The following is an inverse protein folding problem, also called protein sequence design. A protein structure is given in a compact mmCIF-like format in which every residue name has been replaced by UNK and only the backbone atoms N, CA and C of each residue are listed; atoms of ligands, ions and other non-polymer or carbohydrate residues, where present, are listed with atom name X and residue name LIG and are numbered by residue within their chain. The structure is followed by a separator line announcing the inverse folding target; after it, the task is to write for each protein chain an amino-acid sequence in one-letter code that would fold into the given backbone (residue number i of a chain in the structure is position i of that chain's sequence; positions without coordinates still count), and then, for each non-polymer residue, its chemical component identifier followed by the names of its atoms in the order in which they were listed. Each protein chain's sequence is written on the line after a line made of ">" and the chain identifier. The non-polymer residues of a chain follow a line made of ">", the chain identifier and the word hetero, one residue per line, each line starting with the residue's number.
data_IF_857024768401
#
_entry.id   IF_857024768401
#
_cell.length_a   1.000
_cell.length_b   1.000
_cell.length_c   1.000
_cell.angle_alpha   90.00
_cell.angle_beta   90.00
_cell.angle_gamma   90.00
#
_symmetry.space_group_name_H-M   'P 1'
#
loop_
_entity.id
_entity.type
_entity.pdbx_description
1 polymer ?
#
# COMPACT_ATOMS: atom_id res chain seq x y z
N UNK A 1 -31.10 0.45 30.89
CA UNK A 1 -31.58 0.97 31.87
C UNK A 1 -30.74 -0.20 32.93
N UNK A 2 -31.05 0.20 34.30
CA UNK A 2 -29.82 -0.83 35.16
C UNK A 2 -30.89 -1.52 36.09
N UNK A 3 -30.45 -2.84 36.77
CA UNK A 3 -31.10 -3.83 37.22
C UNK A 3 -31.25 -5.33 37.03
N UNK A 4 -30.72 -6.35 37.70
CA UNK A 4 -30.60 -6.56 38.82
C UNK A 4 -29.62 -7.39 39.58
N UNK A 5 -29.21 -7.46 40.52
CA UNK A 5 -27.88 -7.98 40.89
C UNK A 5 -28.47 -9.96 41.02
N UNK A 6 -26.83 -10.05 41.20
CA UNK A 6 -26.94 -11.90 40.73
C UNK A 6 -26.90 -12.19 42.57
N UNK A 7 -26.72 -13.90 41.98
CA UNK A 7 -26.87 -14.92 43.56
C UNK A 7 -27.95 -15.45 44.05
N UNK A 8 -27.86 -16.53 44.02
CA UNK A 8 -28.72 -17.72 45.04
C UNK A 8 -27.48 -18.89 45.45
N UNK A 9 -27.79 -19.29 46.76
CA UNK A 9 -27.86 -21.10 47.37
C UNK A 9 -28.61 -21.35 48.66
N UNK A 10 -29.06 -22.54 48.17
CA UNK A 10 -29.80 -23.10 49.89
C UNK A 10 -28.35 -23.96 49.93
N UNK A 11 -28.70 -25.18 51.69
CA UNK A 11 -29.81 -25.57 51.90
C UNK A 11 -29.40 -26.00 52.95
N UNK A 12 -30.53 -26.35 53.77
CA UNK A 12 -30.51 -27.61 54.77
C UNK A 12 -29.14 -27.98 55.54
N UNK A 13 -28.58 -27.42 56.81
CA UNK A 13 -29.25 -27.97 57.87
C UNK A 13 -28.73 -29.71 58.63
N UNK A 14 -28.07 -29.37 59.92
CA UNK A 14 -28.20 -30.71 60.62
C UNK A 14 -27.85 -30.26 61.87
N UNK A 15 -28.01 -31.08 63.10
CA UNK A 15 -28.11 -30.76 64.54
C UNK A 15 -27.11 -31.86 64.45
N UNK A 16 -26.25 -30.96 66.22
CA UNK A 16 -27.22 -31.29 67.50
C UNK A 16 -25.97 -30.38 68.91
N UNK A 17 -26.40 -29.66 69.57
CA UNK A 17 -25.57 -29.30 71.16
C UNK A 17 -25.93 -28.35 71.67
N UNK A 18 -26.41 -28.17 72.99
CA UNK A 18 -27.21 -27.16 73.67
C UNK A 18 -28.12 -26.86 74.28
N UNK A 19 -28.70 -26.42 75.23
CA UNK A 19 -28.34 -26.55 76.36
C UNK A 19 -29.37 -26.83 77.99
N UNK A 20 -28.84 -26.81 78.91
CA UNK A 20 -29.60 -27.63 80.26
C UNK A 20 -30.85 -26.81 80.64
N UNK A 21 -31.73 -28.02 81.24
CA UNK A 21 -32.52 -27.08 82.37
C UNK A 21 -32.66 -28.56 83.60
N UNK A 22 -31.79 -27.86 84.91
CA UNK A 22 -32.32 -28.72 85.76
C UNK A 22 -33.61 -28.97 86.75
N UNK A 23 -33.35 -30.25 86.87
CA UNK A 23 -34.57 -30.33 88.31
C UNK A 23 -34.09 -31.87 88.89
N UNK A 24 -34.29 -31.38 90.43
CA UNK A 24 -33.96 -31.82 91.43
C UNK A 24 -34.26 -33.38 91.62
N UNK A 25 -33.06 -33.92 92.28
CA UNK A 25 -33.37 -35.45 93.06
C UNK A 25 -33.79 -35.62 93.82
N UNK A 26 -34.46 -36.90 93.93
CA UNK A 26 -34.84 -37.87 94.65
C UNK A 26 -35.19 -39.02 95.40
N UNK A 27 -34.77 -39.37 96.72
CA UNK A 27 -34.60 -40.10 97.55
C UNK A 27 -35.42 -41.63 97.39
N UNK A 28 -35.01 -42.82 97.56
CA UNK A 28 -33.85 -43.46 98.37
C UNK A 28 -33.10 -44.64 97.94
N UNK A 29 -32.21 -45.24 98.50
CA UNK A 29 -31.79 -46.72 98.43
C UNK A 29 -32.52 -47.91 99.14
N UNK A 30 -31.89 -49.44 98.63
CA UNK A 30 -32.16 -50.33 99.21
C UNK A 30 -32.48 -51.69 97.33
N UNK A 31 -31.80 -52.91 97.82
CA UNK A 31 -30.79 -53.48 98.79
C UNK A 31 -29.71 -54.56 98.14
N UNK A 32 -29.20 -55.31 99.15
CA UNK A 32 -28.33 -56.35 99.09
C UNK A 32 -29.50 -57.86 98.27
N UNK A 33 -28.67 -58.57 97.73
CA UNK A 33 -28.01 -60.04 98.40
C UNK A 33 -27.70 -60.73 97.18
N UNK A 34 -26.59 -61.06 96.47
CA UNK A 34 -24.97 -62.14 96.72
C UNK A 34 -24.01 -61.69 96.05
N UNK A 35 -22.69 -62.27 95.50
CA UNK A 35 -21.79 -63.02 96.45
C UNK A 35 -20.50 -62.60 96.48
N UNK A 36 -19.28 -63.22 97.29
CA UNK A 36 -17.89 -63.04 96.91
C UNK A 36 -17.03 -63.95 96.26
N UNK A 37 -16.26 -63.90 95.47
CA UNK A 37 -14.95 -64.78 95.07
C UNK A 37 -13.90 -63.68 95.02
N UNK A 38 -12.76 -64.65 94.75
CA UNK A 38 -11.27 -64.26 95.70
C UNK A 38 -10.01 -64.64 94.66
N UNK A 39 -9.43 -63.87 93.58
CA UNK A 39 -8.43 -64.19 92.70
C UNK A 39 -8.51 -63.92 91.11
N UNK A 40 -7.60 -63.73 90.81
CA UNK A 40 -6.50 -62.85 90.60
C UNK A 40 -6.34 -61.32 90.84
N UNK A 41 -5.03 -60.62 91.33
CA UNK A 41 -4.24 -59.37 91.76
C UNK A 41 -4.03 -59.23 90.28
N UNK A 42 -4.54 -59.41 89.22
CA UNK A 42 -3.49 -59.19 87.81
C UNK A 42 -3.60 -57.63 88.44
N UNK A 43 -2.93 -56.73 88.48
CA UNK A 43 -2.88 -55.07 87.64
C UNK A 43 -3.07 -55.08 86.40
N UNK A 44 -4.39 -54.30 85.77
CA UNK A 44 -4.39 -54.47 84.33
C UNK A 44 -3.03 -54.20 83.76
N UNK A 45 -2.77 -54.69 81.98
CA UNK A 45 -1.33 -54.78 81.98
C UNK A 45 -1.78 -53.40 81.29
N UNK A 46 -0.72 -52.52 81.22
CA UNK A 46 -0.56 -50.92 80.75
C UNK A 46 -1.10 -51.66 79.12
N UNK A 47 -2.06 -51.14 78.15
CA UNK A 47 -2.59 -51.67 76.97
C UNK A 47 -1.30 -51.30 75.99
N UNK A 48 -0.62 -52.80 75.48
CA UNK A 48 0.18 -53.00 74.92
C UNK A 48 0.03 -53.53 73.08
N UNK A 49 -0.06 -52.69 72.66
CA UNK A 49 -0.15 -53.42 70.85
C UNK A 49 0.30 -54.24 70.62
N UNK A 50 0.18 -55.37 69.91
CA UNK A 50 0.59 -56.14 69.54
C UNK A 50 0.58 -57.41 70.45
N UNK A 51 -0.48 -57.53 70.69
CA UNK A 51 -0.48 -58.62 72.30
C UNK A 51 -1.84 -59.70 71.43
N UNK A 52 -2.78 -59.26 70.05
CA UNK A 52 -3.35 -59.94 69.79
C UNK A 52 -4.83 -59.57 70.48
N UNK A 53 -5.34 -58.68 71.21
CA UNK A 53 -6.48 -58.06 71.61
C UNK A 53 -6.89 -56.39 71.91
N UNK A 54 -7.88 -56.08 70.98
CA UNK A 54 -8.57 -54.94 70.89
C UNK A 54 -8.54 -53.88 72.34
N UNK A 55 -7.31 -53.36 73.51
CA UNK A 55 -8.09 -52.30 74.39
C UNK A 55 -8.39 -50.98 74.29
N UNK A 56 -8.57 -50.78 75.39
CA UNK A 56 -9.10 -49.19 75.54
C UNK A 56 -7.87 -48.37 75.00
N UNK A 57 -8.08 -47.56 73.53
CA UNK A 57 -7.35 -46.94 73.28
C UNK A 57 -6.85 -47.32 71.77
N UNK A 58 -7.00 -48.91 71.41
CA UNK A 58 -6.88 -49.34 70.09
C UNK A 58 -7.78 -49.38 69.35
N UNK A 59 -7.82 -49.16 67.89
CA UNK A 59 -8.97 -49.72 66.61
C UNK A 59 -8.61 -51.55 66.49
N UNK A 60 -7.51 -51.44 66.44
CA UNK A 60 -7.22 -53.28 65.84
C UNK A 60 -6.11 -53.98 66.71
N UNK A 61 -6.10 -54.87 66.88
CA UNK A 61 -5.08 -55.63 67.15
C UNK A 61 -4.53 -56.55 66.91
N UNK A 62 -3.63 -57.30 65.52
CA UNK A 62 -3.64 -58.61 65.01
C UNK A 62 -2.39 -59.11 65.58
N UNK A 63 -1.47 -58.96 66.54
CA UNK A 63 -0.23 -58.96 67.33
C UNK A 63 0.61 -59.11 66.48
N UNK A 64 1.69 -60.50 65.91
CA UNK A 64 2.33 -60.57 65.40
C UNK A 64 1.74 -60.13 63.75
N UNK A 65 0.63 -59.45 63.45
CA UNK A 65 0.57 -59.09 62.33
C UNK A 65 -0.18 -57.69 62.11
N UNK A 66 0.39 -57.36 63.20
CA UNK A 66 0.65 -55.00 62.90
C UNK A 66 1.65 -54.78 62.38
N UNK A 67 1.64 -53.96 61.42
CA UNK A 67 3.01 -53.31 60.71
C UNK A 67 2.34 -52.22 59.71
N UNK A 68 3.99 -51.28 59.15
CA UNK A 68 4.10 -50.63 58.34
C UNK A 68 3.24 -50.42 57.12
N UNK A 69 2.64 -51.96 56.88
CA UNK A 69 2.25 -52.50 55.43
C UNK A 69 0.93 -53.28 55.18
N UNK A 70 0.51 -53.69 56.95
CA UNK A 70 -1.07 -54.58 57.16
C UNK A 70 -2.04 -53.75 57.71
N UNK A 71 -2.93 -54.56 57.58
CA UNK A 71 -4.48 -53.95 57.90
C UNK A 71 -4.55 -53.35 59.08
N UNK A 72 -3.30 -53.34 60.37
CA UNK A 72 -3.19 -52.42 61.40
C UNK A 72 -2.03 -51.99 61.29
N UNK A 73 -1.99 -50.98 62.07
CA UNK A 73 -0.91 -50.33 62.23
C UNK A 73 0.42 -50.52 63.53
N UNK A 74 1.59 -50.41 63.80
CA UNK A 74 2.18 -50.57 64.66
C UNK A 74 1.71 -49.63 65.74
N UNK A 75 0.49 -49.13 66.04
CA UNK A 75 0.15 -48.30 66.93
C UNK A 75 -0.98 -48.50 66.98
N UNK A 76 -1.50 -49.82 66.68
CA UNK A 76 -2.95 -50.25 66.63
C UNK A 76 -4.25 -49.71 66.13
N UNK A 77 -3.83 -48.50 65.32
CA UNK A 77 -4.92 -47.92 64.64
C UNK A 77 -4.99 -48.71 63.24
N UNK A 78 -6.12 -48.74 62.53
CA UNK A 78 -6.79 -49.60 61.70
C UNK A 78 -6.15 -49.06 60.26
N UNK A 79 -5.62 -49.58 59.56
CA UNK A 79 -5.05 -49.14 58.06
C UNK A 79 -6.08 -48.18 57.49
N UNK A 80 -5.92 -46.90 57.25
CA UNK A 80 -6.70 -45.94 56.56
C UNK A 80 -5.48 -44.98 55.46
N UNK A 81 -5.89 -44.97 54.45
CA UNK A 81 -5.94 -43.95 53.38
C UNK A 81 -5.33 -42.31 53.72
N UNK A 82 -4.12 -42.08 53.68
CA UNK A 82 -3.62 -40.71 54.53
C UNK A 82 -2.91 -40.50 55.75
N UNK A 83 -2.87 -42.07 56.08
CA UNK A 83 -2.00 -42.59 57.62
C UNK A 83 -0.47 -42.32 57.47
N UNK A 84 0.54 -42.53 56.32
CA UNK A 84 1.38 -42.51 56.19
C UNK A 84 2.35 -43.73 55.67
N UNK A 85 1.16 -44.92 55.71
CA UNK A 85 1.35 -46.17 55.30
C UNK A 85 1.18 -47.30 54.23
N UNK A 86 2.08 -47.59 52.78
CA UNK A 86 1.42 -48.05 51.85
C UNK A 86 0.63 -49.47 52.33
N UNK A 87 -0.52 -49.94 52.35
CA UNK A 87 -1.04 -51.28 52.85
C UNK A 87 -0.92 -51.84 51.57
N UNK A 88 -0.17 -52.66 51.00
CA UNK A 88 -0.32 -53.40 49.80
C UNK A 88 -0.65 -54.38 48.96
N UNK A 89 -2.11 -54.11 49.91
CA UNK A 89 -3.24 -55.69 49.58
C UNK A 89 -4.45 -54.87 49.84
N UNK A 90 -4.50 -53.46 49.75
CA UNK A 90 -5.81 -52.71 50.42
C UNK A 90 -5.90 -51.65 49.07
N UNK A 91 -4.19 -50.88 49.16
CA UNK A 91 -4.09 -49.47 48.47
C UNK A 91 -2.86 -49.18 47.76
N UNK A 92 -2.48 -48.55 46.36
CA UNK A 92 -1.56 -48.55 45.48
C UNK A 92 -0.93 -47.50 45.87
N UNK A 93 -1.12 -46.62 46.71
CA UNK A 93 -0.50 -45.52 47.11
C UNK A 93 -0.65 -44.82 48.40
N UNK A 94 0.06 -43.96 49.17
CA UNK A 94 -0.73 -43.13 50.63
C UNK A 94 0.78 -42.33 50.72
N UNK A 95 0.08 -40.55 50.70
CA UNK A 95 1.00 -39.76 50.50
C UNK A 95 0.58 -38.97 52.41
N UNK A 96 0.11 -39.70 52.87
CA UNK A 96 -0.18 -38.93 54.47
C UNK A 96 -1.43 -37.63 54.36
N UNK A 97 -1.48 -37.70 53.75
CA UNK A 97 -3.26 -37.02 53.81
C UNK A 97 -4.34 -36.45 53.20
N UNK A 98 -5.40 -35.70 53.13
CA UNK A 98 -7.10 -36.07 52.85
C UNK A 98 -7.44 -35.34 51.26
N UNK A 99 -6.16 -35.08 50.58
CA UNK A 99 -6.20 -34.60 49.19
C UNK A 99 -6.24 -35.19 48.33
N UNK A 100 -7.69 -35.09 47.35
CA UNK A 100 -7.93 -35.70 46.65
C UNK A 100 -7.41 -35.14 45.29
N UNK A 101 -6.49 -34.24 45.25
CA UNK A 101 -6.24 -33.11 43.98
C UNK A 101 -4.55 -33.02 44.09
N UNK A 102 -3.69 -34.33 44.45
CA UNK A 102 -2.61 -34.94 43.96
C UNK A 102 -2.08 -35.90 43.77
N UNK A 103 -1.03 -36.88 44.17
CA UNK A 103 -0.50 -37.98 43.45
C UNK A 103 -1.19 -39.40 44.32
N UNK A 104 -2.03 -39.07 45.23
CA UNK A 104 -3.34 -40.03 45.92
C UNK A 104 -4.22 -39.71 46.18
N UNK A 105 -5.18 -40.62 45.60
CA UNK A 105 -6.76 -40.32 45.87
C UNK A 105 -6.95 -41.07 46.97
N UNK A 106 -7.87 -40.16 48.07
CA UNK A 106 -8.65 -40.94 49.41
C UNK A 106 -8.88 -41.97 49.26
N UNK A 107 -9.02 -42.57 48.37
CA UNK A 107 -10.12 -44.81 48.45
C UNK A 107 -8.18 -44.70 48.04
N UNK A 108 -7.02 -44.47 48.24
CA UNK A 108 -5.64 -44.58 47.89
C UNK A 108 -5.79 -46.04 46.70
N UNK A 109 -6.31 -45.38 45.59
CA UNK A 109 -5.53 -45.62 44.12
C UNK A 109 -4.53 -44.55 43.73
N UNK A 110 -3.94 -44.63 42.80
CA UNK A 110 -3.02 -43.73 42.49
C UNK A 110 -3.89 -42.81 41.61
N UNK A 111 -4.19 -41.15 42.12
CA UNK A 111 -4.21 -40.38 41.13
C UNK A 111 -3.92 -40.86 39.64
N UNK A 112 -4.47 -40.44 38.50
CA UNK A 112 -4.30 -40.97 36.45
C UNK A 112 -5.36 -40.03 35.81
N UNK A 113 -4.14 -39.54 35.18
CA UNK A 113 -4.81 -38.90 33.46
C UNK A 113 -5.78 -39.54 33.20
N UNK A 114 -7.29 -39.08 33.44
CA UNK A 114 -8.49 -39.77 32.74
C UNK A 114 -9.75 -40.51 34.12
N UNK A 115 -8.99 -40.40 34.84
CA UNK A 115 -9.79 -40.82 36.13
C UNK A 115 -10.75 -39.77 36.59
N UNK A 116 -11.04 -38.61 36.41
CA UNK A 116 -12.28 -37.37 36.32
C UNK A 116 -11.49 -36.42 37.04
N UNK A 117 -9.81 -36.65 37.71
CA UNK A 117 -9.88 -35.81 38.90
C UNK A 117 -8.23 -34.82 38.96
N UNK A 118 -8.34 -33.69 38.41
CA UNK A 118 -6.76 -33.03 37.94
C UNK A 118 -5.88 -33.41 39.45
N UNK A 119 -4.90 -33.71 39.04
CA UNK A 119 -3.35 -33.48 39.62
C UNK A 119 -2.59 -32.51 39.85
N UNK A 120 -3.22 -31.13 41.10
CA UNK A 120 -2.71 -30.28 41.03
C UNK A 120 -0.94 -29.79 40.72
N UNK A 121 -0.93 -29.67 39.61
CA UNK A 121 0.24 -29.19 39.20
C UNK A 121 1.57 -30.18 38.28
N UNK A 122 0.77 -31.15 38.30
CA UNK A 122 1.37 -32.37 37.06
C UNK A 122 0.56 -32.12 36.03
N UNK A 123 -1.08 -31.91 35.94
CA UNK A 123 -1.80 -31.76 35.24
C UNK A 123 -2.31 -30.65 34.62
N UNK A 124 -2.86 -30.30 33.73
CA UNK A 124 -3.53 -29.18 33.12
C UNK A 124 -5.27 -28.98 32.63
N UNK A 125 -5.70 -30.70 33.33
CA UNK A 125 -7.32 -30.43 32.74
C UNK A 125 -7.36 -32.30 33.15
N UNK A 126 -8.27 -32.78 33.39
CA UNK A 126 -8.93 -33.96 33.46
C UNK A 126 -10.17 -34.31 33.10
N UNK A 127 -11.16 -34.81 32.43
CA UNK A 127 -12.09 -35.12 32.20
C UNK A 127 -13.15 -36.34 32.52
N UNK A 128 -12.18 -36.96 32.69
CA UNK A 128 -12.51 -38.62 33.17
C UNK A 128 -12.76 -39.37 32.00
N UNK A 129 -12.09 -39.21 31.01
CA UNK A 129 -11.77 -40.31 29.77
C UNK A 129 -11.05 -40.76 29.11
N UNK A 130 -10.96 -41.47 28.24
CA UNK A 130 -10.23 -41.95 26.90
C UNK A 130 -9.85 -41.74 26.15
N UNK A 131 -10.32 -40.08 26.08
CA UNK A 131 -10.56 -39.59 24.30
C UNK A 131 -10.01 -38.20 23.98
N UNK A 132 -8.71 -38.74 23.48
CA UNK A 132 -7.97 -37.32 22.64
C UNK A 132 -8.84 -36.02 21.84
N UNK A 133 -9.80 -36.15 21.51
CA UNK A 133 -10.22 -35.52 20.80
C UNK A 133 -11.87 -34.78 21.31
N UNK A 134 -11.58 -34.51 22.68
CA UNK A 134 -12.23 -33.11 23.28
C UNK A 134 -11.57 -31.98 24.06
N UNK A 135 -12.23 -31.19 24.68
CA UNK A 135 -11.39 -30.30 26.06
C UNK A 135 -10.25 -30.66 26.60
N UNK A 136 -9.75 -31.76 26.70
CA UNK A 136 -8.45 -32.69 27.43
C UNK A 136 -8.30 -33.43 26.73
N UNK A 137 -6.88 -33.70 26.20
CA UNK A 137 -5.93 -34.69 25.97
C UNK A 137 -5.64 -35.77 27.03
N UNK A 138 -5.21 -36.93 26.50
CA UNK A 138 -4.87 -38.27 27.08
C UNK A 138 -3.76 -37.91 27.61
N UNK A 139 -3.57 -37.00 27.85
CA UNK A 139 -1.55 -36.73 28.42
C UNK A 139 -2.11 -35.25 29.44
N UNK A 140 -3.29 -35.39 29.50
CA UNK A 140 -3.62 -34.16 30.61
C UNK A 140 -3.06 -32.77 30.35
N UNK A 141 -3.12 -32.48 29.04
CA UNK A 141 -2.58 -31.07 28.55
C UNK A 141 -4.23 -30.68 28.06
N UNK A 142 -4.57 -29.33 27.76
CA UNK A 142 -5.81 -28.78 27.36
C UNK A 142 -5.46 -28.70 25.79
N UNK A 143 -6.09 -29.19 25.06
CA UNK A 143 -6.60 -28.71 23.69
C UNK A 143 -5.80 -27.65 23.18
N UNK A 144 -4.96 -27.97 22.02
CA UNK A 144 -4.10 -26.83 21.83
C UNK A 144 -3.97 -26.95 19.99
N UNK A 145 -4.28 -26.11 19.27
CA UNK A 145 -3.83 -26.23 17.86
C UNK A 145 -2.28 -26.26 17.49
N UNK A 146 -2.15 -27.07 16.62
CA UNK A 146 -0.80 -27.22 16.42
C UNK A 146 -0.40 -28.35 17.34
N UNK A 147 -0.78 -29.08 17.92
CA UNK A 147 -0.80 -30.48 18.32
C UNK A 147 -0.70 -32.00 17.56
N UNK A 148 -1.93 -31.89 16.42
CA UNK A 148 -2.01 -32.76 15.56
C UNK A 148 -3.44 -33.32 15.77
N UNK A 149 -4.38 -32.87 16.46
CA UNK A 149 -5.49 -33.64 16.83
C UNK A 149 -6.66 -32.61 16.32
N UNK A 150 -7.60 -32.71 16.07
CA UNK A 150 -8.83 -32.00 15.47
C UNK A 150 -9.66 -31.52 16.62
N UNK A 151 -9.80 -30.91 17.29
CA UNK A 151 -10.57 -30.51 18.47
C UNK A 151 -11.75 -29.75 18.40
N UNK A 152 -13.04 -30.07 19.41
CA UNK A 152 -14.86 -28.98 19.36
C UNK A 152 -14.39 -27.69 19.28
N UNK A 153 -13.54 -27.39 17.68
CA UNK A 153 -14.40 -25.64 17.90
C UNK A 153 -13.73 -25.91 16.50
N UNK A 154 -12.43 -26.44 16.02
CA UNK A 154 -11.64 -26.14 15.09
C UNK A 154 -12.47 -26.61 13.68
N UNK A 155 -11.48 -26.72 12.34
CA UNK A 155 -11.88 -26.76 11.38
C UNK A 155 -10.70 -27.73 10.68
N UNK A 156 -8.97 -27.71 11.49
CA UNK A 156 -7.82 -28.07 10.66
C UNK A 156 -7.18 -27.74 12.09
N UNK A 157 -6.49 -29.03 12.22
CA UNK A 157 -5.08 -29.14 12.64
C UNK A 157 -4.25 -29.48 11.63
N UNK A 158 -3.08 -29.42 11.59
CA UNK A 158 -1.95 -30.25 10.94
C UNK A 158 -0.25 -30.31 11.99
N UNK A 159 -0.64 -30.18 13.19
CA UNK A 159 0.65 -30.45 14.12
C UNK A 159 1.83 -29.62 14.07
N UNK A 160 1.57 -28.40 13.88
CA UNK A 160 2.66 -27.02 13.76
C UNK A 160 2.17 -25.64 14.42
N UNK A 161 2.99 -24.95 14.84
CA UNK A 161 2.63 -23.26 15.16
C UNK A 161 2.33 -22.66 14.06
N UNK A 162 2.64 -22.83 13.15
CA UNK A 162 2.52 -22.41 11.92
C UNK A 162 1.11 -22.17 11.31
N UNK A 163 1.25 -20.69 11.34
CA UNK A 163 -0.25 -20.68 10.49
C UNK A 163 -0.54 -19.72 9.46
N UNK A 164 1.05 -20.14 8.47
CA UNK A 164 1.59 -18.95 6.74
C UNK A 164 1.30 -20.10 6.43
N UNK A 165 0.63 -21.49 6.29
CA UNK A 165 -0.13 -22.30 5.60
C UNK A 165 -1.36 -22.78 5.39
N UNK A 166 -2.00 -23.92 5.25
CA UNK A 166 -3.29 -24.46 5.55
C UNK A 166 -4.41 -24.01 6.60
N UNK A 167 -3.21 -23.41 7.88
CA UNK A 167 -4.30 -23.92 8.81
C UNK A 167 -3.55 -22.59 9.78
N UNK A 168 -4.76 -21.57 10.04
CA UNK A 168 -4.20 -20.53 10.25
C UNK A 168 -5.46 -20.54 11.53
N UNK A 169 -4.84 -20.75 12.87
CA UNK A 169 -5.24 -20.84 13.62
C UNK A 169 -6.66 -21.11 13.91
N UNK A 170 -6.58 -22.55 13.52
CA UNK A 170 -7.45 -24.05 13.42
C UNK A 170 -8.30 -23.91 12.82
N UNK A 171 -8.54 -22.39 11.82
CA UNK A 171 -8.91 -22.71 10.65
C UNK A 171 -8.75 -23.01 9.14
N UNK A 172 -9.38 -23.30 7.96
CA UNK A 172 -8.64 -23.12 7.23
C UNK A 172 -8.24 -21.78 6.68
N UNK A 173 -7.11 -21.29 6.56
CA UNK A 173 -6.76 -20.20 6.03
C UNK A 173 -7.50 -19.64 4.87
N UNK A 174 -7.63 -18.41 5.06
CA UNK A 174 -8.39 -17.68 3.87
C UNK A 174 -7.88 -16.34 3.53
N UNK A 175 -8.02 -15.64 2.71
CA UNK A 175 -7.36 -13.76 2.54
C UNK A 175 -7.98 -13.24 3.23
N UNK A 176 -7.90 -12.74 4.15
CA UNK A 176 -8.54 -11.49 5.03
C UNK A 176 -8.51 -12.07 6.28
N UNK A 177 -7.45 -13.37 7.22
CA UNK A 177 -7.44 -14.15 8.46
C UNK A 177 -6.40 -13.60 9.15
N UNK A 178 -5.21 -12.84 8.32
CA UNK A 178 -4.29 -12.16 9.14
C UNK A 178 -3.16 -12.76 8.95
N UNK A 179 -2.90 -13.93 8.07
CA UNK A 179 -1.65 -14.82 7.62
C UNK A 179 -1.79 -14.84 6.64
N UNK A 180 -0.66 -14.94 5.95
CA UNK A 180 -0.31 -14.88 4.31
C UNK A 180 -0.23 -16.46 4.27
N UNK A 181 -1.14 -17.69 3.49
CA UNK A 181 -0.83 -18.85 3.09
C UNK A 181 0.43 -18.77 1.82
N UNK A 182 1.76 -19.09 2.49
CA UNK A 182 2.76 -19.55 1.65
C UNK A 182 2.91 -20.52 0.38
N UNK A 183 2.52 -19.79 -0.67
CA UNK A 183 2.52 -20.30 -1.98
C UNK A 183 1.05 -20.12 -2.80
N UNK A 184 0.48 -20.35 -2.04
CA UNK A 184 -1.45 -19.55 -2.46
C UNK A 184 -1.87 -18.38 -2.49
N UNK A 185 -1.19 -17.32 -1.42
CA UNK A 185 -1.80 -16.46 -1.46
C UNK A 185 -0.03 -15.19 -1.33
N UNK A 186 -0.24 -14.05 -1.85
CA UNK A 186 0.88 -12.75 -2.32
C UNK A 186 0.84 -11.77 -1.08
N UNK A 187 -0.22 -11.55 -0.26
CA UNK A 187 -0.51 -11.03 0.83
C UNK A 187 -1.43 -11.28 1.94
N UNK A 188 -2.02 -10.73 2.79
CA UNK A 188 -3.10 -10.56 3.66
C UNK A 188 -2.80 -9.37 4.72
N UNK A 189 -4.16 -8.65 5.05
CA UNK A 189 -3.98 -8.01 5.55
C UNK A 189 -4.84 -8.22 7.15
N UNK A 190 -5.43 -9.18 6.97
CA UNK A 190 -6.66 -9.42 8.15
C UNK A 190 -8.09 -8.73 7.58
N UNK A 191 -8.51 -8.29 6.48
CA UNK A 191 -9.37 -8.03 6.12
C UNK A 191 -9.71 -8.08 4.40
N UNK A 192 -11.43 -8.10 4.03
CA UNK A 192 -11.71 -7.90 2.85
C UNK A 192 -12.29 -6.81 1.90
N UNK A 193 -12.26 -5.94 2.50
CA UNK A 193 -11.93 -4.74 1.35
C UNK A 193 -11.25 -4.34 0.84
N UNK A 194 -11.20 -3.53 -0.76
CA UNK A 194 -10.11 -3.80 -1.71
C UNK A 194 -9.58 -2.54 -2.32
N UNK A 195 -9.60 -1.47 -1.20
CA UNK A 195 -9.48 -0.62 -1.41
C UNK A 195 -8.41 0.09 -0.08
N UNK A 196 -7.63 -1.32 0.06
CA UNK A 196 -6.21 -0.55 0.93
C UNK A 196 -4.86 -1.99 0.31
N UNK A 197 -4.46 -2.46 1.45
CA UNK A 197 -3.28 -3.02 1.10
C UNK A 197 -2.99 -4.25 -0.02
N UNK A 198 -4.19 -5.42 0.09
CA UNK A 198 -4.05 -6.55 -0.15
C UNK A 198 -5.68 -6.51 -0.56
N UNK A 199 -6.23 -6.48 -2.37
CA UNK A 199 -7.01 -7.35 -2.57
C UNK A 199 -7.76 -8.50 -2.17
N UNK A 200 -9.48 -8.85 -1.75
CA UNK A 200 -9.85 -9.76 -1.62
C UNK A 200 -9.60 -11.49 -2.09
N UNK A 201 -8.51 -10.79 -3.73
CA UNK A 201 -8.16 -12.05 -4.18
C UNK A 201 -6.66 -12.38 -3.89
N UNK A 202 -6.12 -12.30 -2.74
CA UNK A 202 -4.75 -11.91 -1.95
C UNK A 202 -3.52 -12.13 -3.36
N UNK A 203 -3.64 -10.42 -3.85
CA UNK A 203 -2.94 -9.70 -4.83
C UNK A 203 -3.09 -8.59 -3.98
N UNK A 204 -1.42 -8.17 -3.94
CA UNK A 204 -1.20 -6.62 -3.51
C UNK A 204 -1.49 -5.51 -4.41
N UNK A 205 -2.16 -4.47 -3.95
CA UNK A 205 -2.48 -3.83 -4.82
C UNK A 205 -1.85 -2.71 -5.24
N UNK A 206 -2.23 -2.91 -6.55
CA UNK A 206 -1.30 -2.02 -7.64
C UNK A 206 -1.73 -0.93 -8.75
N UNK A 207 -1.98 0.11 -8.67
CA UNK A 207 -1.77 0.65 -9.17
C UNK A 207 -1.54 0.64 -11.08
N UNK A 208 -3.14 0.57 -11.75
CA UNK A 208 -3.39 0.42 -13.09
C UNK A 208 -4.16 -0.95 -12.80
N UNK A 209 -4.00 -1.75 -11.57
CA UNK A 209 -5.53 -2.96 -11.30
C UNK A 209 -6.73 -2.66 -11.21
N UNK A 210 -7.61 -1.11 -11.05
CA UNK A 210 -8.65 -0.62 -11.35
C UNK A 210 -9.59 -0.49 -10.28
N UNK A 211 -8.46 -0.38 -8.89
CA UNK A 211 -9.29 -0.08 -7.22
C UNK A 211 -8.07 0.72 -6.97
N UNK A 212 -8.43 1.58 -6.07
CA UNK A 212 -7.81 2.66 -5.48
C UNK A 212 -7.46 3.02 -3.99
N UNK A 213 -5.84 2.37 -3.91
CA UNK A 213 -5.60 1.90 -2.66
C UNK A 213 -5.25 3.45 -1.96
N UNK A 214 -6.37 3.76 -1.00
CA UNK A 214 -6.65 5.05 0.16
C UNK A 214 -5.70 5.10 1.06
N UNK A 215 -4.72 5.76 0.61
CA UNK A 215 -3.86 7.26 1.12
C UNK A 215 -2.04 6.19 0.56
N UNK A 216 -1.96 6.22 -0.41
CA UNK A 216 -0.85 5.39 -0.93
C UNK A 216 -0.98 6.66 -2.43
N UNK A 217 -2.51 6.21 -2.73
CA UNK A 217 -3.11 6.30 -4.14
C UNK A 217 -4.05 7.53 -4.54
N UNK A 218 -4.49 8.75 -5.29
CA UNK A 218 -5.19 9.50 -5.79
C UNK A 218 -6.33 9.29 -6.72
N UNK A 219 -5.88 8.11 -7.41
CA UNK A 219 -6.97 8.06 -9.36
C UNK A 219 -6.44 6.12 -9.06
N UNK A 220 -7.06 5.75 -10.19
CA UNK A 220 -6.89 4.54 -10.79
C UNK A 220 -7.57 4.72 -12.12
N UNK A 221 -6.88 4.29 -13.24
CA UNK A 221 -7.95 4.11 -13.97
C UNK A 221 -7.93 2.68 -14.79
N UNK A 222 -7.34 1.46 -14.07
CA UNK A 222 -7.10 0.38 -14.76
C UNK A 222 -5.94 -0.02 -15.76
N UNK A 223 -5.01 0.95 -15.62
CA UNK A 223 -3.70 0.48 -16.86
C UNK A 223 -2.25 1.34 -16.58
N UNK A 224 -1.15 1.24 -16.83
CA UNK A 224 0.18 1.88 -16.68
C UNK A 224 0.32 2.71 -17.55
N UNK A 225 -0.61 3.77 -18.08
CA UNK A 225 -0.57 4.71 -19.35
C UNK A 225 -0.41 6.50 -18.59
N UNK A 226 0.77 6.66 -18.86
CA UNK A 226 1.40 8.08 -18.18
C UNK A 226 0.81 9.14 -19.21
N UNK A 227 -0.61 8.89 -19.80
CA UNK A 227 -1.09 9.69 -20.96
C UNK A 227 -3.04 9.57 -21.05
N UNK A 228 -3.65 9.56 -19.94
CA UNK A 228 -5.11 9.66 -20.05
C UNK A 228 -5.83 9.43 -18.57
N UNK A 229 -6.59 9.36 -18.01
CA UNK A 229 -7.15 9.92 -17.16
C UNK A 229 -6.49 9.61 -15.28
N UNK A 230 -5.38 8.59 -15.53
CA UNK A 230 -4.59 8.50 -14.04
C UNK A 230 -3.19 7.71 -14.69
N UNK A 231 -1.92 8.48 -14.25
CA UNK A 231 -1.06 7.81 -14.77
C UNK A 231 -0.37 6.72 -14.20
N UNK A 232 0.43 5.58 -14.59
CA UNK A 232 1.10 5.18 -13.35
C UNK A 232 2.49 4.86 -12.59
N UNK A 233 1.85 6.31 -12.03
CA UNK A 233 1.86 6.64 -10.86
C UNK A 233 1.06 7.03 -9.02
N UNK A 234 0.03 6.43 -9.83
CA UNK A 234 -1.52 6.82 -9.31
C UNK A 234 -1.53 8.23 -8.39
N UNK A 235 -0.61 9.07 -9.05
CA UNK A 235 -0.98 10.35 -8.24
C UNK A 235 -1.98 11.27 -9.27
N UNK A 236 -1.73 12.33 -8.48
CA UNK A 236 -2.86 13.34 -9.72
C UNK A 236 -1.66 13.81 -10.54
N UNK A 237 -2.06 14.26 -11.56
CA UNK A 237 -1.80 14.49 -13.38
C UNK A 237 -1.29 16.18 -12.34
N UNK A 238 -0.06 16.52 -12.83
CA UNK A 238 0.51 17.70 -12.29
C UNK A 238 1.66 18.47 -13.19
N UNK A 239 1.45 19.45 -14.13
CA UNK A 239 1.72 20.44 -14.92
C UNK A 239 3.27 20.55 -14.18
N UNK A 240 4.79 20.19 -15.01
CA UNK A 240 5.70 20.01 -14.77
C UNK A 240 5.98 18.44 -14.05
N UNK A 241 5.40 17.32 -14.62
CA UNK A 241 5.87 16.29 -14.55
C UNK A 241 6.66 15.45 -15.54
N UNK A 242 6.18 15.55 -16.29
CA UNK A 242 7.24 15.26 -17.96
C UNK A 242 5.96 14.76 -19.13
N UNK A 243 4.88 14.97 -18.75
CA UNK A 243 3.83 14.08 -19.46
C UNK A 243 2.70 15.35 -19.69
N UNK A 244 1.50 14.97 -20.95
CA UNK A 244 0.96 16.08 -21.69
C UNK A 244 -0.86 15.19 -20.91
N UNK A 245 -1.18 16.06 -20.14
CA UNK A 245 -2.75 15.24 -19.71
C UNK A 245 -3.54 16.04 -20.91
N UNK A 246 -4.12 16.09 -21.97
CA UNK A 246 -4.83 16.48 -22.91
C UNK A 246 -6.25 16.93 -22.60
N UNK A 247 -6.68 15.67 -21.41
CA UNK A 247 -8.43 15.65 -21.01
C UNK A 247 -8.59 16.86 -19.63
N UNK A 248 -6.95 17.05 -19.05
CA UNK A 248 -7.04 18.19 -17.77
C UNK A 248 -6.92 19.45 -18.44
N UNK A 249 -6.85 19.68 -19.76
CA UNK A 249 -6.76 20.63 -20.56
C UNK A 249 -5.68 21.19 -20.60
N UNK A 250 -4.25 20.85 -19.96
CA UNK A 250 -3.29 20.88 -20.21
C UNK A 250 -2.57 21.21 -21.78
N UNK A 251 -1.96 21.43 -22.50
CA UNK A 251 -1.02 21.97 -23.98
C UNK A 251 0.40 21.62 -24.24
N UNK A 252 1.27 21.38 -22.69
CA UNK A 252 2.56 21.30 -22.72
C UNK A 252 2.73 20.06 -21.39
N UNK A 253 3.79 19.60 -21.79
CA UNK A 253 5.06 19.62 -20.30
C UNK A 253 6.35 19.77 -20.65
N UNK A 254 7.46 19.87 -20.14
CA UNK A 254 8.50 20.04 -20.22
C UNK A 254 9.20 19.22 -19.32
N UNK A 255 8.59 18.81 -17.85
CA UNK A 255 9.51 18.27 -16.79
C UNK A 255 9.73 19.09 -15.72
N UNK A 256 9.41 20.55 -15.47
CA UNK A 256 9.01 21.38 -14.65
C UNK A 256 8.28 22.34 -14.37
N UNK A 257 8.22 23.10 -13.67
CA UNK A 257 7.49 24.27 -13.33
C UNK A 257 8.32 26.04 -13.26
N UNK A 258 9.80 25.82 -14.26
CA UNK A 258 10.17 27.18 -14.53
C UNK A 258 9.42 27.64 -15.42
N UNK A 259 9.71 28.63 -16.02
CA UNK A 259 9.19 29.51 -16.97
C UNK A 259 10.25 30.13 -17.77
N UNK A 260 9.89 31.01 -18.93
CA UNK A 260 11.00 30.93 -20.20
C UNK A 260 11.45 29.77 -20.96
N UNK A 261 11.44 28.94 -20.77
CA UNK A 261 12.56 27.36 -20.73
C UNK A 261 11.63 26.44 -21.78
N UNK A 262 9.77 25.98 -22.15
CA UNK A 262 9.02 25.39 -22.46
C UNK A 262 7.47 25.72 -22.54
N UNK A 263 7.56 24.86 -21.56
CA UNK A 263 5.87 24.83 -21.21
C UNK A 263 6.14 26.02 -19.73
N UNK A 264 4.98 26.85 -19.25
CA UNK A 264 5.02 27.36 -18.39
C UNK A 264 4.19 27.04 -16.93
N UNK A 265 4.22 27.38 -15.58
CA UNK A 265 3.72 26.85 -14.68
C UNK A 265 2.18 26.34 -14.73
N UNK A 266 1.41 27.08 -15.52
CA UNK A 266 -0.11 26.82 -15.56
C UNK A 266 -0.20 25.54 -16.99
N UNK A 267 0.76 25.45 -16.92
CA UNK A 267 1.00 24.47 -18.64
C UNK A 267 0.38 24.95 -20.04
N UNK A 268 0.86 26.20 -20.11
CA UNK A 268 0.84 26.67 -21.47
C UNK A 268 1.94 26.88 -22.15
N UNK A 269 1.52 26.39 -23.73
CA UNK A 269 2.61 26.29 -24.41
C UNK A 269 3.40 27.84 -24.41
N UNK A 270 4.47 28.23 -24.25
CA UNK A 270 5.24 28.87 -23.98
C UNK A 270 6.30 29.53 -25.32
N UNK A 271 6.05 28.57 -26.34
CA UNK A 271 6.73 28.37 -27.41
C UNK A 271 6.06 28.31 -28.50
N UNK A 272 5.90 29.15 -29.96
CA UNK A 272 5.26 28.45 -30.93
C UNK A 272 6.36 28.35 -32.08
N UNK A 273 7.32 28.25 -31.67
CA UNK A 273 8.33 27.87 -32.57
C UNK A 273 9.81 27.91 -31.95
N UNK A 274 10.89 26.26 -32.07
CA UNK A 274 11.77 26.41 -31.84
C UNK A 274 12.27 26.10 -32.72
N UNK A 275 13.56 26.71 -33.36
CA UNK A 275 14.16 26.52 -34.82
C UNK A 275 15.39 26.54 -34.21
N UNK A 276 16.02 25.63 -33.87
CA UNK A 276 17.72 25.04 -33.79
C UNK A 276 18.12 24.60 -35.67
N UNK A 277 19.64 25.24 -35.42
CA UNK A 277 20.56 25.34 -36.44
C UNK A 277 21.47 24.86 -36.05
N UNK A 278 22.40 23.53 -36.95
CA UNK A 278 23.19 22.83 -36.15
C UNK A 278 24.20 22.56 -37.57
N UNK A 279 25.58 21.93 -37.17
CA UNK A 279 26.52 21.72 -38.26
C UNK A 279 26.28 20.27 -38.67
N UNK A 280 25.49 19.68 -38.40
CA UNK A 280 24.31 18.17 -38.58
C UNK A 280 23.52 17.94 -39.18
N UNK A 281 22.37 18.93 -38.71
CA UNK A 281 21.39 18.80 -39.05
C UNK A 281 19.82 20.37 -39.00
N UNK A 282 19.77 20.23 -40.40
CA UNK A 282 19.02 21.76 -40.44
C UNK A 282 17.58 21.91 -40.29
N UNK A 283 16.57 22.77 -40.75
CA UNK A 283 15.07 22.67 -40.19
C UNK A 283 14.13 22.36 -40.93
N UNK A 284 13.71 20.77 -40.74
CA UNK A 284 12.97 19.75 -41.34
C UNK A 284 11.81 19.89 -40.48
N UNK A 285 10.47 19.58 -41.44
CA UNK A 285 9.05 19.36 -41.45
C UNK A 285 8.32 20.62 -40.73
N UNK A 286 8.41 21.89 -41.15
CA UNK A 286 7.46 23.23 -40.78
C UNK A 286 6.35 23.26 -40.77
N UNK A 287 5.62 22.49 -40.11
CA UNK A 287 4.41 22.52 -40.13
C UNK A 287 3.81 23.11 -38.44
N UNK A 288 4.42 23.28 -37.77
CA UNK A 288 4.66 23.84 -36.33
C UNK A 288 3.62 25.01 -35.78
N UNK A 289 3.78 25.89 -37.25
CA UNK A 289 2.73 26.98 -37.13
C UNK A 289 1.17 26.84 -37.28
N UNK A 290 0.73 25.66 -37.33
CA UNK A 290 -0.42 25.41 -37.46
C UNK A 290 -1.10 25.24 -35.57
N UNK A 291 -0.23 24.72 -35.12
CA UNK A 291 -0.58 24.63 -33.38
C UNK A 291 -0.56 25.99 -32.79
N UNK A 292 0.23 26.52 -33.36
CA UNK A 292 0.49 28.46 -32.78
C UNK A 292 -0.92 29.23 -32.88
N UNK A 293 -2.06 28.89 -32.24
CA UNK A 293 -3.11 29.37 -32.24
C UNK A 293 -3.69 30.44 -31.52
N UNK A 294 -2.86 31.31 -32.46
CA UNK A 294 -2.47 33.15 -31.82
C UNK A 294 -4.19 34.05 -31.83
N UNK A 295 -4.24 34.77 -31.14
CA UNK A 295 -5.70 35.46 -30.73
C UNK A 295 -5.00 37.15 -30.89
N UNK A 296 -6.18 38.05 -31.79
CA UNK A 296 -5.68 39.55 -32.17
C UNK A 296 -5.56 40.50 -30.62
N UNK A 297 -4.27 41.15 -30.47
CA UNK A 297 -3.87 41.19 -29.44
C UNK A 297 -2.53 40.61 -28.38
N UNK A 298 -2.59 39.66 -28.53
CA UNK A 298 -1.34 39.16 -27.98
C UNK A 298 -0.17 39.26 -28.69
N UNK A 299 0.92 39.23 -27.45
CA UNK A 299 2.16 39.72 -27.62
C UNK A 299 3.17 38.60 -28.29
N UNK A 300 3.58 38.78 -29.86
CA UNK A 300 4.29 38.27 -30.35
C UNK A 300 6.10 38.36 -29.83
N UNK A 301 7.25 37.51 -29.67
CA UNK A 301 8.26 37.97 -29.24
C UNK A 301 9.36 37.38 -29.94
N UNK A 302 10.26 37.60 -30.93
CA UNK A 302 11.29 36.83 -31.65
C UNK A 302 12.20 36.82 -31.09
N UNK A 303 12.99 36.04 -31.15
CA UNK A 303 14.74 35.66 -30.73
C UNK A 303 15.35 34.88 -31.36
N UNK A 304 16.82 35.45 -31.10
CA UNK A 304 17.94 34.48 -32.13
C UNK A 304 19.20 34.32 -30.58
N UNK A 305 19.54 32.88 -30.66
CA UNK A 305 20.69 33.01 -29.45
C UNK A 305 21.71 32.46 -30.55
N UNK A 306 22.87 32.89 -30.14
CA UNK A 306 24.16 31.73 -30.48
C UNK A 306 23.99 30.61 -29.92
N UNK A 307 25.17 29.76 -30.69
CA UNK A 307 25.61 28.24 -29.83
C UNK A 307 25.99 28.40 -27.97
N UNK A 308 25.82 29.75 -27.99
CA UNK A 308 26.29 29.65 -26.48
C UNK A 308 25.21 29.92 -25.50
N UNK A 309 24.00 30.06 -25.79
CA UNK A 309 22.59 30.42 -25.46
C UNK A 309 22.45 31.92 -25.29
N UNK A 310 23.84 32.87 -25.89
CA UNK A 310 23.61 34.30 -25.79
C UNK A 310 22.86 34.49 -27.07
N UNK A 311 21.43 35.35 -26.59
CA UNK A 311 20.57 36.44 -27.51
C UNK A 311 21.42 37.80 -27.90
N UNK A 312 21.56 37.76 -29.50
CA UNK A 312 22.15 38.44 -30.57
C UNK A 312 21.15 39.14 -31.19
N UNK A 313 20.16 38.90 -31.34
CA UNK A 313 18.74 39.57 -31.83
C UNK A 313 17.53 39.16 -30.38
N UNK A 314 16.56 40.52 -30.04
CA UNK A 314 15.27 39.89 -29.29
C UNK A 314 14.55 41.63 -29.86
N UNK A 315 13.51 41.12 -30.14
CA UNK A 315 12.02 42.27 -30.65
C UNK A 315 10.75 41.90 -30.10
N UNK A 316 9.60 42.19 -29.88
CA UNK A 316 8.56 42.17 -29.78
C UNK A 316 7.18 43.08 -30.71
N UNK A 317 5.96 42.53 -30.70
CA UNK A 317 4.92 43.31 -31.80
C UNK A 317 4.29 42.65 -31.12
N UNK A 318 2.63 43.28 -31.23
CA UNK A 318 1.58 43.23 -31.01
C UNK A 318 0.59 42.56 -32.45
N UNK A 319 0.01 41.49 -32.16
CA UNK A 319 -0.26 40.35 -33.50
C UNK A 319 -2.00 41.45 -33.98
N UNK A 320 -1.83 42.14 -35.29
CA UNK A 320 -2.88 42.33 -35.74
C UNK A 320 -4.15 41.79 -36.34
N UNK A 321 -5.14 41.93 -36.03
CA UNK A 321 -5.98 41.05 -36.69
C UNK A 321 -6.48 40.06 -36.11
N UNK A 322 -7.48 39.06 -36.69
CA UNK A 322 -7.14 37.44 -36.87
C UNK A 322 -6.69 37.36 -38.40
N UNK A 323 -6.05 35.97 -37.77
CA UNK A 323 -5.44 35.41 -39.07
C UNK A 323 -6.21 34.21 -39.52
N UNK A 324 -6.72 33.71 -40.40
CA UNK A 324 -7.44 32.24 -40.53
C UNK A 324 -6.46 31.44 -41.03
N UNK A 325 -6.14 30.17 -41.00
CA UNK A 325 -5.40 29.57 -41.91
C UNK A 325 -5.71 29.38 -42.90
N UNK A 326 -6.91 29.62 -43.74
CA UNK A 326 -6.73 29.51 -45.35
C UNK A 326 -6.00 32.00 -45.37
N UNK A 327 -6.01 32.66 -44.45
CA UNK A 327 -5.39 33.66 -44.79
C UNK A 327 -4.27 33.75 -45.09
N UNK A 328 -3.29 32.28 -44.52
CA UNK A 328 -2.12 32.18 -44.14
C UNK A 328 -1.37 31.02 -45.60
N UNK A 329 -2.13 29.99 -45.34
CA UNK A 329 -1.75 28.50 -45.95
C UNK A 329 -1.70 28.71 -47.66
N UNK A 330 -3.06 29.31 -48.04
CA UNK A 330 -3.31 29.39 -49.14
C UNK A 330 -3.89 28.16 -49.99
N UNK A 331 -4.84 27.61 -48.95
CA UNK A 331 -5.60 26.19 -49.52
C UNK A 331 -6.84 26.85 -50.92
N UNK A 332 -6.60 27.89 -51.79
CA UNK A 332 -7.30 28.76 -52.24
C UNK A 332 -6.94 28.65 -53.69
N UNK A 333 -8.46 28.29 -54.76
CA UNK A 333 -7.76 28.35 -56.14
C UNK A 333 -7.25 29.65 -56.91
N UNK A 334 -5.91 29.13 -57.19
CA UNK A 334 -4.63 29.33 -58.03
C UNK A 334 -5.08 31.13 -58.47
N UNK A 335 -6.73 31.73 -58.97
CA UNK A 335 -6.96 32.82 -59.51
C UNK A 335 -7.05 33.32 -59.05
N UNK A 336 -7.19 33.67 -57.47
CA UNK A 336 -7.20 33.93 -56.35
C UNK A 336 -6.39 35.31 -56.16
N UNK A 337 -5.42 34.39 -55.36
CA UNK A 337 -4.67 35.08 -54.62
C UNK A 337 -3.37 36.28 -55.28
N UNK A 338 -3.65 35.88 -56.46
CA UNK A 338 -3.07 37.77 -57.25
C UNK A 338 -3.30 38.89 -57.04
N UNK A 339 -4.49 38.67 -56.32
CA UNK A 339 -4.69 40.05 -55.82
C UNK A 339 -5.98 40.37 -54.98
N UNK A 340 -5.64 39.14 -53.83
CA UNK A 340 -5.81 39.60 -52.68
C UNK A 340 -5.15 40.39 -51.78
N UNK A 341 -5.65 41.83 -51.36
CA UNK A 341 -4.86 42.57 -50.74
C UNK A 341 -4.83 42.59 -48.89
N UNK A 342 -4.27 41.16 -48.63
CA UNK A 342 -3.96 40.71 -47.15
C UNK A 342 -3.12 39.59 -47.19
N UNK A 343 -2.83 38.83 -48.31
CA UNK A 343 -1.88 38.00 -48.16
C UNK A 343 -0.52 37.86 -47.54
N UNK A 344 -0.04 38.94 -47.02
CA UNK A 344 1.11 39.13 -46.05
C UNK A 344 0.90 39.40 -44.99
N UNK A 345 0.49 38.79 -43.67
CA UNK A 345 0.39 38.98 -42.47
C UNK A 345 1.91 39.67 -41.70
N UNK A 346 1.67 41.05 -41.48
CA UNK A 346 2.67 41.57 -40.81
C UNK A 346 2.83 41.77 -39.46
N UNK A 347 3.49 41.63 -38.42
CA UNK A 347 3.85 42.53 -36.88
C UNK A 347 4.90 43.39 -37.03
N UNK A 348 4.58 44.43 -36.91
CA UNK A 348 5.34 46.11 -36.40
C UNK A 348 5.96 45.38 -34.85
N UNK A 349 6.98 45.30 -34.90
CA UNK A 349 7.95 44.74 -33.91
C UNK A 349 8.37 46.24 -33.09
N UNK A 350 8.50 46.39 -31.64
CA UNK A 350 9.17 47.64 -31.09
C UNK A 350 10.22 48.42 -31.31
N UNK A 351 11.03 47.64 -31.77
CA UNK A 351 12.69 48.29 -32.46
C UNK A 351 12.26 48.52 -33.83
N UNK A 352 11.09 48.59 -34.73
CA UNK A 352 11.03 49.61 -35.61
C UNK A 352 11.06 48.45 -37.10
N UNK A 353 11.40 46.88 -36.56
CA UNK A 353 11.62 46.03 -37.34
C UNK A 353 10.25 45.48 -37.56
N UNK A 354 9.89 44.67 -39.45
CA UNK A 354 8.49 44.12 -38.88
C UNK A 354 8.69 42.62 -39.45
N UNK A 355 7.92 41.77 -38.36
CA UNK A 355 7.95 40.07 -38.57
C UNK A 355 7.42 39.90 -39.74
N UNK A 356 7.63 38.84 -40.78
CA UNK A 356 6.73 38.42 -41.74
C UNK A 356 6.38 36.78 -41.69
N UNK A 357 5.35 36.08 -41.86
CA UNK A 357 5.42 34.41 -42.04
C UNK A 357 4.52 34.13 -43.17
N UNK A 358 4.97 33.65 -43.83
CA UNK A 358 4.56 32.81 -45.02
C UNK A 358 3.46 31.91 -44.92
N UNK A 359 2.82 31.60 -46.27
CA UNK A 359 1.80 30.45 -45.95
C UNK A 359 2.79 28.92 -46.60
N UNK A 360 1.90 28.07 -46.05
CA UNK A 360 2.14 26.52 -45.98
C UNK A 360 1.96 25.73 -47.60
N UNK A 361 1.34 26.03 -48.07
CA UNK A 361 1.09 25.59 -49.64
C UNK A 361 0.69 27.16 -50.73
N UNK A 362 2.08 27.53 -50.43
CA UNK A 362 2.44 29.04 -51.38
C UNK A 362 2.92 28.69 -53.04
N UNK A 363 1.91 28.06 -53.82
CA UNK A 363 2.51 27.82 -55.35
C UNK A 363 2.05 28.83 -56.12
N UNK A 364 2.60 30.24 -56.19
CA UNK A 364 2.19 31.12 -57.63
C UNK A 364 3.13 30.96 -58.78
N UNK A 365 2.19 30.41 -59.68
CA UNK A 365 2.59 30.00 -61.09
C UNK A 365 3.28 31.48 -62.17
N UNK A 366 4.22 31.68 -61.94
CA UNK A 366 5.49 32.25 -62.52
C UNK A 366 5.35 34.04 -62.36
N UNK A 367 6.14 34.40 -61.61
CA UNK A 367 6.97 35.57 -61.20
C UNK A 367 6.52 37.07 -60.12
N UNK A 368 5.85 36.32 -58.87
CA UNK A 368 6.19 37.47 -58.04
C UNK A 368 6.89 36.98 -56.89
N UNK A 369 7.36 38.12 -56.05
CA UNK A 369 8.34 38.28 -55.21
C UNK A 369 8.17 38.18 -53.74
N UNK A 370 7.14 37.98 -53.40
CA UNK A 370 6.08 37.55 -52.06
C UNK A 370 5.45 36.44 -51.93
N UNK A 371 5.45 35.19 -52.42
CA UNK A 371 4.58 34.45 -52.33
C UNK A 371 5.73 32.90 -52.68
N UNK A 372 6.49 32.72 -53.11
CA UNK A 372 7.75 31.59 -53.59
C UNK A 372 8.50 30.96 -52.69
N UNK A 373 8.01 30.32 -51.31
CA UNK A 373 8.69 30.26 -50.28
C UNK A 373 9.06 28.66 -49.96
N UNK A 374 7.62 27.90 -50.72
CA UNK A 374 7.65 26.53 -50.70
C UNK A 374 6.96 25.40 -49.79
N UNK A 375 7.14 24.29 -49.04
CA UNK A 375 5.88 23.82 -48.49
C UNK A 375 6.31 23.80 -47.51
N UNK A 376 5.71 24.50 -46.59
CA UNK A 376 6.13 25.19 -44.95
C UNK A 376 5.85 26.49 -44.81
N UNK A 377 6.16 26.44 -43.70
CA UNK A 377 5.90 28.03 -43.29
C UNK A 377 7.79 28.31 -42.76
N UNK A 378 7.60 29.81 -43.70
CA UNK A 378 9.04 30.70 -43.78
C UNK A 378 8.67 31.76 -43.16
N UNK A 379 9.91 32.31 -42.11
CA UNK A 379 9.93 33.70 -41.38
C UNK A 379 10.78 34.57 -42.12
N UNK A 380 10.52 35.59 -41.75
CA UNK A 380 11.58 36.66 -42.54
C UNK A 380 11.05 37.55 -41.18
N UNK A 381 12.46 38.44 -41.05
CA UNK A 381 12.14 40.10 -39.93
C UNK A 381 12.78 40.61 -41.06
N UNK A 382 12.53 41.76 -41.31
CA UNK A 382 13.03 42.97 -42.19
C UNK A 382 12.84 44.47 -41.04
N UNK A 383 13.92 45.58 -41.55
CA UNK A 383 13.31 46.68 -41.31
C UNK A 383 12.45 47.65 -41.94
N UNK A 384 11.57 48.56 -41.06
CA UNK A 384 10.67 49.14 -41.50
C UNK A 384 11.00 50.45 -42.91
N UNK A 385 11.09 49.74 -44.36
CA UNK A 385 11.27 50.34 -45.49
C UNK A 385 10.81 50.20 -46.55
N UNK A 386 10.37 51.56 -47.46
CA UNK A 386 9.71 50.96 -48.56
C UNK A 386 10.37 49.51 -49.61
N UNK A 387 11.79 49.67 -49.46
CA UNK A 387 12.19 48.53 -50.03
C UNK A 387 12.55 47.29 -49.49
N UNK A 388 11.81 46.75 -48.34
CA UNK A 388 11.70 45.85 -47.20
C UNK A 388 12.31 44.65 -47.74
N UNK A 389 11.56 44.08 -48.90
CA UNK A 389 11.80 42.80 -49.57
C UNK A 389 13.35 42.75 -50.10
N UNK A 390 14.10 43.73 -49.58
CA UNK A 390 15.81 43.55 -50.55
C UNK A 390 16.81 43.44 -49.41
N UNK A 391 16.25 43.44 -48.04
CA UNK A 391 16.55 43.67 -46.73
C UNK A 391 16.23 43.10 -45.41
N UNK A 392 16.34 41.59 -45.53
CA UNK A 392 16.09 40.54 -44.66
C UNK A 392 17.18 40.68 -43.89
N UNK A 393 16.90 40.91 -42.36
CA UNK A 393 17.93 40.88 -41.22
C UNK A 393 17.97 38.99 -40.64
N UNK A 394 16.66 38.38 -40.67
CA UNK A 394 16.82 36.84 -40.15
C UNK A 394 15.49 36.35 -41.17
N UNK A 395 16.05 35.36 -41.49
CA UNK A 395 15.20 34.13 -42.78
C UNK A 395 15.31 33.02 -42.05
N UNK A 396 14.14 32.29 -41.83
CA UNK A 396 14.44 30.95 -41.49
C UNK A 396 13.38 30.31 -42.33
N UNK A 397 13.08 28.99 -43.57
CA UNK A 397 13.05 28.88 -44.80
C UNK A 397 12.64 27.49 -45.00
N UNK A 398 11.60 26.38 -45.13
CA UNK A 398 11.54 25.12 -45.64
C UNK A 398 11.42 25.05 -47.21
N UNK A 399 12.41 25.05 -48.22
CA UNK A 399 12.77 25.12 -49.63
C UNK A 399 13.33 23.79 -50.33
N UNK A 400 12.43 23.01 -51.24
CA UNK A 400 12.84 21.41 -51.76
C UNK A 400 12.13 22.13 -53.53
N UNK A 401 13.25 22.38 -54.09
CA UNK A 401 13.19 23.01 -55.59
C UNK A 401 14.68 23.17 -55.75
N UNK A 402 14.73 23.48 -57.51
CA UNK A 402 15.40 24.29 -58.32
C UNK A 402 15.53 25.80 -58.34
N UNK A 403 17.04 26.28 -58.16
CA UNK A 403 17.58 26.96 -58.49
C UNK A 403 16.97 28.66 -59.21
N UNK A 404 16.13 28.07 -59.73
CA UNK A 404 15.41 29.19 -60.68
C UNK A 404 14.13 30.12 -60.41
N UNK A 405 13.65 29.34 -59.31
CA UNK A 405 12.33 29.32 -59.09
C UNK A 405 12.28 30.21 -57.81
N UNK A 406 13.08 30.50 -57.20
CA UNK A 406 13.63 31.44 -56.06
C UNK A 406 13.27 32.24 -55.73
N UNK A 407 12.77 33.51 -55.16
CA UNK A 407 12.50 35.12 -55.43
C UNK A 407 14.73 35.19 -55.52
N UNK A 408 14.50 35.94 -56.48
CA UNK A 408 15.96 35.90 -57.08
C UNK A 408 16.76 36.56 -56.53
N UNK A 409 16.65 36.96 -55.28
CA UNK A 409 17.75 37.08 -54.51
C UNK A 409 18.45 36.32 -53.49
N UNK A 410 18.02 35.02 -53.66
CA UNK A 410 18.53 34.38 -52.70
C UNK A 410 19.04 32.85 -53.46
N UNK A 411 19.69 32.81 -54.90
CA UNK A 411 19.68 31.66 -55.58
C UNK A 411 20.84 31.16 -55.94
N UNK A 412 22.07 31.89 -54.72
CA UNK A 412 23.34 30.81 -54.61
C UNK A 412 23.08 29.99 -52.80
N UNK A 413 21.69 29.77 -52.64
CA UNK A 413 21.89 29.01 -51.08
C UNK A 413 21.45 27.46 -51.95
N UNK A 414 21.84 26.56 -50.75
CA UNK A 414 21.95 25.52 -50.78
C UNK A 414 20.77 24.41 -51.14
N UNK A 415 20.77 23.21 -51.35
CA UNK A 415 19.21 22.69 -51.00
C UNK A 415 18.86 21.83 -49.73
N UNK A 416 19.25 22.37 -48.80
CA UNK A 416 19.14 21.83 -47.24
C UNK A 416 18.28 23.12 -46.89
N UNK A 417 17.81 23.01 -45.38
CA UNK A 417 16.97 24.23 -44.86
C UNK A 417 17.36 25.04 -43.59
N UNK A 418 18.17 25.87 -44.53
CA UNK A 418 19.25 27.14 -43.55
C UNK A 418 18.22 28.10 -42.53
N UNK A 419 18.98 28.14 -41.18
CA UNK A 419 18.38 29.83 -40.60
C UNK A 419 19.54 30.49 -41.06
N UNK A 420 19.04 31.95 -41.45
CA UNK A 420 20.25 32.54 -41.58
C UNK A 420 20.02 33.98 -41.01
N UNK A 421 21.47 34.71 -40.91
CA UNK A 421 21.25 36.47 -40.09
C UNK A 421 22.37 37.15 -40.93
N UNK A 422 21.50 38.46 -40.37
CA UNK A 422 22.44 39.38 -41.06
C UNK A 422 22.41 40.75 -40.47
N UNK A 423 23.82 40.67 -39.34
CA UNK A 423 23.72 42.35 -38.61
C UNK A 423 24.14 42.98 -39.48
N UNK A 424 23.14 43.98 -39.77
CA UNK A 424 23.38 45.57 -40.20
C UNK A 424 24.02 45.85 -41.55
N UNK A 425 23.95 45.07 -42.37
CA UNK A 425 23.91 44.77 -43.83
C UNK A 425 23.49 45.43 -44.27
N UNK A 426 23.51 45.91 -45.72
CA UNK A 426 22.41 46.14 -46.93
C UNK A 426 23.13 45.36 -47.73
N UNK A 427 22.08 44.81 -47.95
CA UNK A 427 21.79 43.59 -48.94
C UNK A 427 21.08 44.52 -50.50
N UNK A 428 22.12 44.80 -51.25
CA UNK A 428 21.78 45.74 -52.52
C UNK A 428 21.51 45.54 -53.90
N UNK A 429 21.65 44.40 -54.15
CA UNK A 429 21.07 43.40 -55.53
C UNK A 429 20.85 41.70 -55.16
N UNK A 430 19.88 41.31 -56.21
CA UNK A 430 19.25 40.15 -56.00
C UNK A 430 20.73 39.26 -57.11
N UNK A 431 21.70 39.32 -57.21
CA UNK A 431 22.73 38.81 -57.86
C UNK A 431 24.17 38.55 -57.36
N UNK A 432 24.94 37.99 -57.67
CA UNK A 432 26.47 37.45 -57.15
C UNK A 432 26.84 38.96 -56.82
N UNK A 433 27.46 38.75 -55.27
CA UNK A 433 28.40 40.05 -54.53
C UNK A 433 28.21 40.79 -54.06
N UNK A 434 27.01 41.12 -53.44
CA UNK A 434 26.80 42.13 -52.76
C UNK A 434 26.35 41.30 -51.67
N UNK A 435 26.96 40.59 -50.21
CA UNK A 435 26.84 40.39 -49.19
C UNK A 435 25.78 39.86 -48.53
N UNK A 436 25.57 38.47 -49.60
CA UNK A 436 24.26 37.59 -49.01
C UNK A 436 24.17 37.83 -47.64
N UNK A 437 23.01 36.98 -47.36
CA UNK A 437 22.93 36.49 -45.84
C UNK A 437 23.47 34.81 -45.41
N UNK A 438 24.11 34.84 -43.84
CA UNK A 438 24.72 33.72 -43.90
C UNK A 438 24.22 32.73 -43.12
N UNK A 439 24.27 31.28 -43.05
CA UNK A 439 23.56 30.45 -42.34
C UNK A 439 24.15 30.53 -41.22
N UNK A 440 23.38 30.49 -39.68
CA UNK A 440 23.68 30.97 -38.58
C UNK A 440 23.33 29.80 -37.65
N UNK A 441 24.27 28.79 -37.01
CA UNK A 441 24.22 28.22 -35.64
C UNK A 441 23.48 28.59 -34.89
N UNK A 442 22.72 28.19 -34.17
CA UNK A 442 22.12 28.13 -32.98
C UNK A 442 20.39 28.40 -32.56
N UNK A 443 19.98 29.25 -31.87
CA UNK A 443 18.40 28.80 -31.79
C UNK A 443 17.74 30.21 -32.07
N UNK A 444 16.62 30.26 -32.88
CA UNK A 444 15.71 30.83 -33.42
C UNK A 444 14.63 30.45 -32.45
N UNK A 445 13.91 31.47 -31.58
CA UNK A 445 12.15 30.87 -30.77
C UNK A 445 11.70 32.07 -31.58
N UNK A 446 10.22 31.72 -31.70
CA UNK A 446 9.19 32.13 -32.07
C UNK A 446 7.72 32.04 -30.93
N UNK A 447 7.49 33.31 -29.93
CA UNK A 447 6.98 33.05 -28.72
C UNK A 447 5.85 34.11 -29.04
N UNK A 448 4.59 33.45 -28.24
CA UNK A 448 3.80 34.37 -28.07
C UNK A 448 2.99 33.89 -26.75
N UNK A 449 2.75 35.44 -26.18
CA UNK A 449 1.89 35.85 -24.53
C UNK A 449 0.87 35.82 -24.90
N UNK A 450 -0.67 35.37 -24.55
CA UNK A 450 -1.48 35.67 -24.16
C UNK A 450 -1.80 37.65 -23.32
N UNK A 451 -2.50 38.10 -23.63
CA UNK A 451 -2.69 39.55 -23.14
C UNK A 451 -3.43 40.25 -21.98
#
# INVERSE_FOLDING_TARGET
>A
MLGLTLFVLGSATGCTGGDEETFSAGLEAGNLETEEDEGTDETPADPECGNGVVEDGEQCDFGDGNGETEGCTPECQIAACGDGYVHKQYEDCDDANDNQNDYCLNDCTENVCGDGIVNEGVEACDDGNDNDNDDCTNLCALSTCGDGVIDPGEQCDDGNDNHNDACAVCHFAYCGDGFVFEGEELCDDGNLEDDDACLNTCVEATCGDGIIWYGEETCDDANDNDNDECPGSCQDAVCGDGYVWTDNGEVCDDGNLVSDDGCDSDCLAEFCAIITNTEDEDVTGNDWFDECIMTEGDLVIVKLRNTEGTVIYEAQGTKVGTWTQDDITSLGPSTTEYNENGHSQLIPLDNGDMLFISGKDADAGVYTCNTDLGNGYGIIVYPDNPNWYLNPKIMAMPYKGAYNDMPRAFANWGQDYEVSYAEGANMNSCTEGDGGLVPFLGEFTLRVKPR
#
